data_IF_216118349604
#
_entry.id   IF_216118349604
#
_cell.length_a   1.000
_cell.length_b   1.000
_cell.length_c   1.000
_cell.angle_alpha   90.00
_cell.angle_beta   90.00
_cell.angle_gamma   90.00
#
_symmetry.space_group_name_H-M   'P 1'
#
loop_
_entity.id
_entity.type
_entity.pdbx_description
1 polymer ?
#
# COMPACT_ATOMS: atom_id res chain seq x y z
N UNK A 1 -11.74 -61.45 31.50
CA UNK A 1 -11.02 -60.52 30.02
C UNK A 1 -10.33 -60.01 30.50
N UNK A 2 -9.23 -60.18 30.92
CA UNK A 2 -7.62 -60.62 30.01
C UNK A 2 -7.52 -59.60 28.86
N UNK A 3 -6.73 -59.10 28.66
CA UNK A 3 -5.18 -58.66 29.12
C UNK A 3 -4.66 -57.55 28.76
N UNK A 4 -4.10 -56.52 29.57
CA UNK A 4 -2.92 -57.55 30.36
C UNK A 4 -1.71 -55.33 29.62
N UNK A 5 -1.39 -54.91 30.63
CA UNK A 5 0.10 -54.02 30.51
C UNK A 5 1.58 -54.59 30.87
N UNK A 6 2.35 -53.47 31.38
CA UNK A 6 2.78 -52.61 31.04
C UNK A 6 4.73 -52.95 30.65
N UNK A 7 4.97 -51.74 30.75
CA UNK A 7 6.68 -51.05 30.84
C UNK A 7 7.74 -51.46 29.73
N UNK A 8 8.45 -50.69 29.05
CA UNK A 8 9.32 -50.05 29.75
C UNK A 8 10.73 -50.75 30.16
N UNK A 9 12.07 -49.87 30.21
CA UNK A 9 13.18 -50.15 30.88
C UNK A 9 14.32 -48.79 30.54
N UNK A 10 14.67 -48.53 30.78
CA UNK A 10 16.23 -47.50 30.60
C UNK A 10 17.45 -47.97 31.63
N UNK A 11 18.58 -47.53 31.66
CA UNK A 11 20.29 -47.50 32.04
C UNK A 11 20.76 -48.87 31.69
N UNK A 12 22.04 -49.16 32.11
CA UNK A 12 22.96 -48.13 32.26
C UNK A 12 24.73 -48.67 31.80
N UNK A 13 25.78 -47.98 31.72
CA UNK A 13 27.02 -48.28 32.13
C UNK A 13 27.94 -49.32 31.55
N UNK A 14 28.51 -49.20 30.51
CA UNK A 14 29.86 -49.19 31.06
C UNK A 14 31.19 -48.44 30.54
N UNK A 15 32.03 -47.62 30.83
CA UNK A 15 33.50 -47.37 31.32
C UNK A 15 34.12 -48.07 29.91
N UNK A 16 35.24 -47.16 28.58
CA UNK A 16 36.77 -46.97 29.02
C UNK A 16 36.89 -45.92 27.71
N UNK A 17 38.09 -44.89 28.56
CA UNK A 17 38.37 -43.89 27.51
C UNK A 17 40.18 -44.85 26.95
N UNK A 18 40.68 -44.66 25.28
CA UNK A 18 42.21 -44.89 25.46
C UNK A 18 42.29 -43.89 24.10
N UNK A 19 42.83 -42.90 24.67
CA UNK A 19 43.92 -41.49 23.64
C UNK A 19 44.14 -42.33 22.05
N UNK A 20 44.24 -40.95 21.66
CA UNK A 20 44.73 -40.98 19.91
C UNK A 20 46.24 -41.58 19.72
N UNK A 21 46.67 -41.20 18.36
CA UNK A 21 47.14 -40.35 17.52
C UNK A 21 46.88 -40.11 16.25
N UNK A 22 46.87 -39.38 15.84
CA UNK A 22 47.24 -38.14 14.06
C UNK A 22 48.60 -38.64 13.61
N UNK A 23 49.49 -39.26 12.71
CA UNK A 23 48.68 -38.70 11.41
C UNK A 23 48.81 -39.32 10.33
N UNK A 24 48.94 -39.31 8.48
CA UNK A 24 48.70 -37.93 7.92
C UNK A 24 48.31 -37.85 6.30
N UNK A 25 48.00 -37.17 5.27
CA UNK A 25 48.45 -36.94 3.90
C UNK A 25 48.66 -38.19 3.20
N UNK A 26 47.58 -37.69 2.01
CA UNK A 26 47.64 -37.66 0.97
C UNK A 26 46.93 -37.34 -0.05
N UNK A 27 47.08 -36.28 -0.98
CA UNK A 27 46.33 -35.66 -1.98
C UNK A 27 46.10 -36.45 -2.93
N UNK A 28 44.94 -36.16 -3.73
CA UNK A 28 44.83 -36.21 -5.17
C UNK A 28 43.84 -35.25 -5.95
N UNK A 29 44.23 -35.02 -7.21
CA UNK A 29 43.24 -34.15 -7.76
C UNK A 29 42.59 -34.69 -8.89
N UNK A 30 41.45 -34.24 -9.31
CA UNK A 30 40.99 -34.70 -10.30
C UNK A 30 39.48 -34.00 -10.65
N UNK A 31 39.20 -33.93 -11.63
CA UNK A 31 38.87 -32.35 -12.17
C UNK A 31 37.19 -32.13 -12.53
N UNK A 32 36.55 -30.97 -12.45
CA UNK A 32 35.83 -30.84 -13.38
C UNK A 32 34.49 -30.91 -13.98
N UNK A 33 33.50 -30.79 -12.82
CA UNK A 33 32.02 -30.79 -13.48
C UNK A 33 31.45 -30.08 -13.23
N UNK A 34 30.73 -28.98 -14.22
CA UNK A 34 30.18 -27.85 -14.28
C UNK A 34 29.10 -27.64 -13.42
N UNK A 35 29.16 -26.78 -12.38
CA UNK A 35 28.00 -26.90 -11.65
C UNK A 35 27.13 -25.44 -12.67
N UNK A 36 26.41 -26.36 -12.94
CA UNK A 36 24.63 -24.86 -13.49
C UNK A 36 24.56 -24.35 -12.46
N UNK A 37 24.79 -23.28 -12.47
CA UNK A 37 24.26 -22.03 -11.42
C UNK A 37 22.81 -21.96 -12.17
N UNK A 38 22.13 -22.83 -11.30
CA UNK A 38 20.47 -22.57 -11.35
C UNK A 38 20.26 -21.41 -10.71
N UNK A 39 20.30 -19.90 -11.80
CA UNK A 39 19.48 -19.05 -11.20
C UNK A 39 18.18 -19.12 -10.62
N UNK A 40 18.13 -19.20 -9.38
CA UNK A 40 16.97 -19.19 -8.79
C UNK A 40 16.51 -17.74 -9.05
N UNK A 41 16.04 -16.98 -9.54
CA UNK A 41 15.38 -15.36 -9.07
C UNK A 41 14.18 -15.96 -8.39
N UNK A 42 14.44 -15.73 -6.70
CA UNK A 42 13.90 -15.58 -5.85
C UNK A 42 13.18 -14.59 -6.15
N UNK A 43 11.91 -14.75 -6.23
CA UNK A 43 10.15 -14.32 -5.63
C UNK A 43 10.33 -14.07 -4.85
N UNK A 44 9.86 -12.54 -5.00
CA UNK A 44 10.14 -10.95 -4.01
C UNK A 44 8.81 -11.92 -2.90
N UNK A 45 9.25 -11.75 -1.79
CA UNK A 45 8.74 -12.93 -0.46
C UNK A 45 7.32 -12.37 -0.69
N UNK A 46 6.14 -12.92 -0.22
CA UNK A 46 4.87 -12.32 0.08
C UNK A 46 4.99 -12.29 1.52
N UNK A 47 5.20 -11.34 2.27
CA UNK A 47 5.33 -10.73 3.13
C UNK A 47 3.71 -10.19 3.81
N UNK A 48 2.92 -10.31 2.89
CA UNK A 48 1.19 -10.52 3.46
C UNK A 48 1.01 -12.15 4.16
N UNK A 49 1.61 -12.94 3.73
CA UNK A 49 1.26 -14.38 3.69
C UNK A 49 0.78 -14.74 4.86
N UNK A 50 1.49 -13.93 6.37
CA UNK A 50 1.72 -14.25 7.67
C UNK A 50 1.36 -13.15 8.73
N UNK A 51 0.54 -11.98 7.61
CA UNK A 51 0.89 -10.39 8.61
C UNK A 51 -1.22 -10.36 8.61
N UNK A 52 -1.60 -10.09 9.64
CA UNK A 52 -2.48 -9.72 10.00
C UNK A 52 -2.82 -7.81 10.07
N UNK A 53 -3.52 -7.67 9.11
CA UNK A 53 -3.70 -6.09 9.28
C UNK A 53 -4.93 -5.57 10.63
N UNK A 54 -4.71 -4.75 10.79
CA UNK A 54 -5.69 -4.16 11.39
C UNK A 54 -7.25 -4.30 10.67
N UNK A 55 -8.41 -4.14 11.96
CA UNK A 55 -9.60 -4.21 11.16
C UNK A 55 -10.24 -3.28 10.28
N UNK A 56 -10.86 -3.41 8.83
CA UNK A 56 -11.04 -2.57 7.66
C UNK A 56 -9.78 -1.95 7.09
N UNK A 57 -9.13 -2.95 7.45
CA UNK A 57 -7.08 -2.52 6.29
C UNK A 57 -7.25 -4.11 5.25
N UNK A 58 -6.28 -3.59 4.00
CA UNK A 58 -5.68 -4.23 3.68
C UNK A 58 -4.22 -4.91 3.32
N UNK A 59 -3.40 -5.83 3.45
CA UNK A 59 -2.01 -5.83 3.34
C UNK A 59 -2.14 -5.66 1.97
N UNK A 60 -1.08 -5.16 1.70
CA UNK A 60 -0.05 -4.94 0.70
C UNK A 60 0.99 -5.22 0.30
N UNK A 61 1.47 -6.07 -0.09
CA UNK A 61 3.13 -6.81 -0.23
C UNK A 61 3.92 -5.34 -1.00
N UNK A 62 5.01 -5.32 -0.55
CA UNK A 62 6.03 -4.93 -0.86
C UNK A 62 7.51 -5.31 -1.53
N UNK A 63 8.79 -4.73 -1.94
CA UNK A 63 9.56 -5.41 -2.18
C UNK A 63 10.47 -5.90 -0.80
N UNK A 64 10.58 -5.56 0.34
CA UNK A 64 11.62 -5.67 1.25
C UNK A 64 10.57 -6.09 2.41
N UNK A 65 9.04 -5.65 2.44
CA UNK A 65 8.26 -5.71 3.50
C UNK A 65 6.67 -5.64 3.16
N UNK A 66 5.96 -5.60 4.01
CA UNK A 66 4.99 -5.35 3.51
C UNK A 66 3.97 -4.20 4.13
N UNK A 67 3.18 -3.30 3.65
CA UNK A 67 2.50 -2.56 4.55
C UNK A 67 0.53 -2.40 4.56
N UNK A 68 0.20 -2.38 5.44
CA UNK A 68 -1.55 -2.25 5.69
C UNK A 68 -1.62 -1.22 4.78
N UNK A 69 -3.11 -1.05 4.14
CA UNK A 69 -3.65 0.01 3.69
C UNK A 69 -5.12 0.51 3.67
N UNK A 70 -5.58 1.58 4.08
CA UNK A 70 -6.52 1.48 4.34
C UNK A 70 -7.84 1.84 2.85
N UNK A 71 -8.93 1.25 2.90
CA UNK A 71 -9.88 2.00 1.78
C UNK A 71 -9.60 3.11 1.47
N UNK A 72 -9.78 3.52 -0.25
CA UNK A 72 -9.95 4.52 -0.39
C UNK A 72 -10.47 6.03 0.41
N UNK A 73 -10.35 7.36 0.56
CA UNK A 73 -11.02 8.34 1.51
C UNK A 73 -10.59 7.98 3.51
N UNK A 74 -9.71 6.78 3.63
CA UNK A 74 -9.48 6.54 4.95
C UNK A 74 -7.86 6.71 5.07
N UNK A 75 -7.57 7.28 5.99
CA UNK A 75 -6.13 7.06 6.03
C UNK A 75 -5.74 6.33 7.75
N UNK A 76 -4.91 6.08 8.21
CA UNK A 76 -4.25 5.68 9.43
C UNK A 76 -4.15 6.56 10.42
N UNK A 77 -4.74 6.60 11.40
CA UNK A 77 -4.78 7.57 12.68
C UNK A 77 -3.75 6.94 13.40
N UNK A 78 -2.56 7.55 14.16
CA UNK A 78 -2.16 7.15 15.62
C UNK A 78 -2.30 5.82 16.44
N UNK A 79 -3.83 5.25 16.13
CA UNK A 79 -4.06 4.44 16.90
C UNK A 79 -4.39 2.94 15.73
N UNK A 80 -3.50 3.16 14.79
CA UNK A 80 -3.43 1.95 13.60
C UNK A 80 -5.03 1.86 12.79
N UNK A 81 -6.05 2.55 13.59
CA UNK A 81 -7.53 2.83 12.94
C UNK A 81 -7.80 3.57 11.88
N UNK A 82 -8.30 2.90 10.36
CA UNK A 82 -8.54 3.63 9.23
C UNK A 82 -9.63 4.90 9.70
N UNK A 83 -9.26 6.38 9.66
CA UNK A 83 -10.11 7.29 10.26
C UNK A 83 -10.21 8.15 9.02
N UNK A 84 -11.41 8.88 8.58
CA UNK A 84 -11.73 9.51 7.21
C UNK A 84 -10.72 10.51 7.20
N UNK A 85 -9.86 11.08 6.45
CA UNK A 85 -8.66 11.62 6.08
C UNK A 85 -9.39 12.89 4.95
N UNK A 86 -8.81 13.96 5.02
CA UNK A 86 -8.74 14.69 3.59
C UNK A 86 -7.83 13.96 2.59
N UNK A 87 -7.79 13.73 1.27
CA UNK A 87 -7.19 13.01 0.32
C UNK A 87 -7.19 13.58 -0.65
N UNK A 88 -5.92 14.17 -1.15
CA UNK A 88 -5.71 14.90 -2.88
C UNK A 88 -4.83 13.79 -3.93
N UNK A 89 -6.02 12.58 -4.72
CA UNK A 89 -5.49 12.20 -5.82
C UNK A 89 -4.37 13.05 -6.66
N UNK A 90 -3.49 13.03 -6.98
CA UNK A 90 -2.89 13.39 -8.33
C UNK A 90 -2.15 12.65 -8.95
N UNK A 91 -1.48 13.38 -9.97
CA UNK A 91 -0.28 12.59 -10.76
C UNK A 91 0.51 13.45 -11.09
N UNK A 92 1.86 12.79 -10.47
CA UNK A 92 3.54 13.89 -11.44
C UNK A 92 3.48 12.99 -12.57
N UNK A 93 3.56 13.73 -13.41
CA UNK A 93 4.66 13.26 -15.04
C UNK A 93 5.92 13.22 -14.97
N UNK A 94 7.08 12.51 -15.41
CA UNK A 94 7.87 12.76 -14.95
C UNK A 94 8.83 12.06 -16.33
N UNK A 95 9.12 13.59 -16.69
CA UNK A 95 9.11 13.69 -18.40
C UNK A 95 10.21 12.99 -19.16
N UNK A 96 11.78 13.10 -18.00
CA UNK A 96 12.56 12.50 -18.85
C UNK A 96 13.25 10.89 -17.83
N UNK A 97 11.81 10.93 -16.91
CA UNK A 97 12.05 8.95 -16.61
C UNK A 97 11.54 8.50 -17.45
N UNK A 98 12.77 7.19 -17.80
CA UNK A 98 12.52 5.88 -18.66
C UNK A 98 11.42 5.07 -17.79
N UNK A 99 10.68 4.16 -17.89
CA UNK A 99 9.31 3.42 -17.32
C UNK A 99 10.13 2.05 -18.12
N UNK A 100 9.89 1.47 -16.83
CA UNK A 100 10.36 0.03 -16.77
C UNK A 100 9.03 -1.18 -16.58
N UNK A 101 8.89 -2.05 -17.25
CA UNK A 101 7.71 -3.52 -16.68
C UNK A 101 7.80 -3.56 -15.04
N UNK A 102 9.45 -3.56 -14.61
CA UNK A 102 9.07 -4.06 -12.87
C UNK A 102 8.52 -2.58 -12.31
N UNK A 103 8.28 -1.61 -12.99
CA UNK A 103 7.54 -0.09 -12.49
C UNK A 103 6.15 -0.71 -11.80
N UNK A 104 5.22 -1.46 -12.90
CA UNK A 104 3.84 -1.95 -12.66
C UNK A 104 3.97 -2.72 -11.18
N UNK A 105 4.70 -3.15 -10.44
CA UNK A 105 4.75 -4.21 -9.65
C UNK A 105 4.72 -3.74 -8.31
N UNK A 106 4.19 -3.59 -7.78
CA UNK A 106 4.20 -2.79 -6.06
C UNK A 106 5.28 -3.36 -5.43
N UNK A 107 5.81 -4.55 -5.60
CA UNK A 107 7.17 -5.50 -4.78
C UNK A 107 7.82 -5.67 -5.73
N UNK A 108 8.15 -4.70 -6.89
CA UNK A 108 9.53 -4.29 -7.30
C UNK A 108 10.47 -3.80 -7.04
N UNK A 109 11.89 -3.67 -6.64
CA UNK A 109 13.11 -2.55 -6.73
C UNK A 109 12.98 -1.49 -7.07
N UNK A 110 12.11 -1.34 -8.37
CA UNK A 110 11.79 0.05 -9.11
C UNK A 110 10.76 0.73 -8.76
N UNK A 111 9.86 -0.04 -8.45
CA UNK A 111 8.23 0.85 -7.99
C UNK A 111 8.80 0.70 -6.16
N UNK A 112 9.34 0.73 -5.72
CA UNK A 112 9.76 0.54 -4.13
C UNK A 112 10.72 1.64 -4.28
N UNK A 113 11.59 1.91 -4.84
CA UNK A 113 12.62 2.92 -5.00
C UNK A 113 12.52 4.37 -5.55
N UNK A 114 11.72 4.27 -6.30
CA UNK A 114 10.91 5.51 -7.31
C UNK A 114 9.54 5.76 -6.03
N UNK A 115 8.98 5.15 -5.15
CA UNK A 115 7.70 5.51 -4.24
C UNK A 115 8.43 6.21 -3.34
N UNK A 116 9.40 5.58 -2.57
CA UNK A 116 10.04 6.13 -1.50
C UNK A 116 10.94 7.82 -1.93
N UNK A 117 11.53 7.66 -2.83
CA UNK A 117 12.02 9.06 -3.11
C UNK A 117 11.29 10.18 -3.04
N UNK A 118 10.09 9.83 -4.09
CA UNK A 118 8.74 10.80 -4.42
C UNK A 118 8.45 10.69 -3.04
N UNK A 119 7.45 10.28 -2.21
CA UNK A 119 7.11 10.07 -1.28
C UNK A 119 7.90 11.19 0.33
N UNK A 120 9.66 10.50 0.31
CA UNK A 120 10.48 11.71 1.11
C UNK A 120 10.45 12.92 0.18
N UNK A 121 10.20 13.34 -0.88
CA UNK A 121 10.20 14.60 -1.39
C UNK A 121 9.09 15.12 -1.51
N UNK A 122 7.58 14.50 -1.16
CA UNK A 122 6.51 14.91 -1.57
C UNK A 122 6.66 15.49 0.15
N UNK A 123 6.87 14.82 1.40
CA UNK A 123 6.79 15.07 3.05
C UNK A 123 8.37 16.13 3.25
N UNK A 124 8.94 16.65 2.40
CA UNK A 124 9.75 18.06 2.48
C UNK A 124 9.03 18.95 1.98
N UNK A 125 7.89 18.72 0.36
CA UNK A 125 7.39 19.84 -0.11
C UNK A 125 6.12 20.35 1.22
N UNK A 126 5.56 19.73 2.05
CA UNK A 126 4.62 19.96 2.58
C UNK A 126 5.05 19.66 4.43
N UNK A 127 6.07 19.85 4.43
CA UNK A 127 7.03 19.92 5.98
C UNK A 127 6.10 21.19 7.06
N UNK A 128 5.30 21.82 6.13
CA UNK A 128 5.66 22.61 6.37
C UNK A 128 3.62 23.42 6.63
N UNK A 129 3.21 22.71 5.81
CA UNK A 129 1.37 22.73 6.17
C UNK A 129 0.82 21.97 7.31
N UNK A 130 0.70 22.35 8.49
CA UNK A 130 -0.37 21.89 8.98
C UNK A 130 -1.06 20.71 9.24
N UNK A 131 -1.30 19.84 9.81
CA UNK A 131 -1.78 18.14 9.65
C UNK A 131 -1.55 17.39 8.07
N UNK A 132 -0.69 17.49 7.75
CA UNK A 132 -0.20 16.75 6.94
C UNK A 132 0.13 15.47 7.52
N UNK A 133 -0.26 14.49 6.83
CA UNK A 133 -0.35 13.01 7.72
C UNK A 133 0.95 11.76 6.89
N UNK A 134 0.84 12.26 5.61
CA UNK A 134 1.71 11.28 4.29
C UNK A 134 1.65 11.39 3.14
N UNK A 135 2.45 11.42 1.99
CA UNK A 135 2.15 11.01 0.92
C UNK A 135 2.46 9.56 0.43
N UNK A 136 1.37 8.98 -0.12
CA UNK A 136 1.47 7.67 -0.77
C UNK A 136 1.34 7.72 -2.47
N UNK A 137 2.47 6.62 -2.85
CA UNK A 137 2.60 6.29 -4.37
C UNK A 137 1.60 5.17 -4.56
N UNK A 138 0.59 5.03 -5.66
CA UNK A 138 -0.70 3.82 -5.74
C UNK A 138 -0.08 3.02 -6.73
N UNK A 139 0.44 3.92 -8.44
CA UNK A 139 0.67 3.04 -8.67
C UNK A 139 1.26 4.18 -9.78
N UNK A 140 2.54 3.11 -10.57
CA UNK A 140 3.64 3.82 -12.13
C UNK A 140 3.08 3.37 -13.03
N UNK A 141 2.71 4.34 -14.26
CA UNK A 141 2.22 4.19 -15.29
C UNK A 141 3.11 4.47 -16.58
N UNK A 142 2.72 3.67 -17.93
CA UNK A 142 3.32 4.29 -18.99
C UNK A 142 3.09 5.40 -19.97
N UNK A 143 4.04 6.79 -19.28
CA UNK A 143 3.32 8.01 -19.98
C UNK A 143 4.85 9.04 -19.69
N UNK A 144 5.92 8.30 -20.46
CA UNK A 144 7.06 8.55 -19.48
C UNK A 144 6.83 7.86 -18.07
N UNK A 145 7.37 8.35 -16.87
CA UNK A 145 6.72 7.58 -16.06
C UNK A 145 5.70 8.78 -15.16
N UNK A 146 4.41 7.92 -14.95
CA UNK A 146 3.34 9.14 -14.74
C UNK A 146 3.22 8.22 -12.96
N UNK A 147 3.27 9.19 -12.23
CA UNK A 147 3.12 8.55 -10.59
C UNK A 147 2.30 9.22 -10.02
N UNK A 148 1.15 7.90 -10.12
CA UNK A 148 0.22 8.15 -9.25
C UNK A 148 0.23 8.55 -7.82
N UNK A 149 -0.02 9.60 -7.20
CA UNK A 149 -0.40 9.47 -5.60
C UNK A 149 -0.96 10.03 -5.06
N UNK A 150 -1.20 9.91 -3.24
CA UNK A 150 -2.29 10.27 -2.85
C UNK A 150 -1.48 11.40 -1.71
N UNK A 151 -1.75 12.72 -1.57
CA UNK A 151 -1.50 13.30 -0.48
C UNK A 151 -2.67 13.42 0.79
N UNK A 152 -2.21 12.88 1.44
CA UNK A 152 -3.17 12.56 2.73
C UNK A 152 -3.20 13.80 4.23
N UNK A 153 -4.08 14.55 4.76
CA UNK A 153 -4.13 15.72 5.78
C UNK A 153 -5.10 15.09 6.42
N UNK A 154 -4.60 15.21 7.76
CA UNK A 154 -6.34 15.42 8.57
C UNK A 154 -7.34 16.28 8.18
N UNK A 155 -8.86 15.82 8.79
CA UNK A 155 -9.71 16.55 8.65
C UNK A 155 -9.39 18.06 8.92
N UNK A 156 -9.28 18.01 9.49
CA UNK A 156 -8.77 19.97 10.29
C UNK A 156 -7.58 20.75 9.06
N UNK A 157 -7.07 20.43 8.81
CA UNK A 157 -6.04 20.83 7.62
C UNK A 157 -7.44 22.09 6.58
N UNK A 158 -6.89 23.39 6.61
CA UNK A 158 -7.45 23.69 5.37
C UNK A 158 -6.67 24.01 4.33
N UNK A 159 -5.87 23.00 3.89
CA UNK A 159 -5.66 22.87 2.48
C UNK A 159 -6.62 22.61 1.55
N UNK A 160 -6.56 23.19 -0.04
CA UNK A 160 -7.31 23.24 -0.78
C UNK A 160 -6.94 22.30 -2.60
N UNK A 161 -7.62 22.07 -3.19
CA UNK A 161 -7.21 21.11 -4.57
C UNK A 161 -5.87 22.21 -5.20
N UNK A 162 -6.64 23.57 -4.88
CA UNK A 162 -5.69 25.00 -5.48
C UNK A 162 -3.96 24.82 -4.92
N UNK A 163 -4.31 25.13 -3.56
CA UNK A 163 -2.85 25.12 -2.58
C UNK A 163 -1.80 23.95 -3.33
N UNK A 164 -2.49 22.60 -2.96
CA UNK A 164 -1.68 21.55 -3.36
C UNK A 164 -1.01 21.86 -4.93
N UNK A 165 -1.98 21.82 -5.75
CA UNK A 165 -1.65 22.37 -7.09
C UNK A 165 -0.24 22.89 -7.06
N UNK A 166 -0.77 24.40 -7.07
CA UNK A 166 0.65 25.74 -6.83
C UNK A 166 1.78 25.16 -5.94
N UNK A 167 1.23 24.47 -4.89
CA UNK A 167 2.67 24.00 -3.77
C UNK A 167 3.59 23.44 -4.97
N UNK A 168 3.29 22.39 -5.38
CA UNK A 168 3.89 21.44 -6.03
C UNK A 168 4.34 22.14 -7.45
N UNK A 169 3.96 22.36 -8.55
CA UNK A 169 4.16 23.38 -9.52
C UNK A 169 4.95 24.26 -9.03
N UNK A 170 4.94 24.95 -8.44
CA UNK A 170 6.19 25.94 -7.58
C UNK A 170 7.60 25.38 -7.53
N UNK A 171 7.25 24.27 -6.75
CA UNK A 171 9.04 23.47 -6.27
C UNK A 171 8.99 23.23 -7.61
N UNK A 172 8.34 22.06 -8.12
CA UNK A 172 9.19 21.63 -9.58
C UNK A 172 9.60 23.05 -10.67
N UNK A 173 9.31 23.96 -10.56
CA UNK A 173 9.22 25.18 -11.10
C UNK A 173 11.03 25.60 -10.71
N UNK A 174 11.48 25.97 -9.61
CA UNK A 174 12.11 26.65 -8.48
C UNK A 174 12.74 25.72 -7.91
N UNK A 175 12.84 24.25 -8.35
CA UNK A 175 14.06 23.74 -7.36
C UNK A 175 15.30 23.14 -7.69
N UNK A 176 15.92 24.21 -6.97
CA UNK A 176 17.54 23.36 -7.54
C UNK A 176 18.43 21.85 -6.94
N UNK A 177 17.84 21.10 -5.71
CA UNK A 177 17.78 19.87 -6.05
C UNK A 177 16.08 19.21 -6.21
N UNK A 178 15.69 18.92 -7.26
CA UNK A 178 14.23 18.33 -7.60
C UNK A 178 14.35 17.14 -6.99
N UNK A 179 15.31 16.08 -6.56
CA UNK A 179 15.13 14.80 -6.26
C UNK A 179 14.77 14.03 -7.24
N UNK A 180 13.76 13.27 -7.49
CA UNK A 180 13.70 12.16 -7.94
C UNK A 180 12.52 12.73 -9.44
N UNK A 181 12.55 14.02 -9.35
CA UNK A 181 11.55 15.04 -10.19
C UNK A 181 12.81 15.75 -10.57
N UNK A 182 12.87 16.57 -12.57
CA UNK A 182 12.93 17.55 -12.84
C UNK A 182 12.23 18.77 -13.20
N UNK A 183 12.99 19.96 -13.67
CA UNK A 183 12.41 20.99 -14.29
C UNK A 183 12.18 20.91 -15.61
N UNK A 184 10.75 20.94 -15.60
CA UNK A 184 9.63 20.67 -16.63
C UNK A 184 8.95 19.84 -16.60
N UNK A 185 9.15 18.91 -15.18
CA UNK A 185 8.11 17.97 -14.98
C UNK A 185 7.09 18.63 -14.40
N UNK A 186 5.72 17.66 -14.75
CA UNK A 186 4.34 18.10 -14.37
C UNK A 186 3.76 17.92 -13.11
N UNK A 187 2.44 18.23 -12.33
CA UNK A 187 1.65 18.04 -11.87
C UNK A 187 0.36 17.99 -11.97
N UNK A 188 -0.68 17.38 -11.62
CA UNK A 188 -2.19 17.44 -12.25
C UNK A 188 -2.62 16.43 -11.01
N UNK A 189 -4.21 17.70 -10.37
CA UNK A 189 -4.70 16.94 -9.23
C UNK A 189 -5.76 16.17 -10.01
N UNK A 190 -6.28 15.45 -9.56
CA UNK A 190 -7.12 14.37 -9.53
C UNK A 190 -8.58 14.35 -8.51
N UNK A 191 -10.14 13.55 -9.34
CA UNK A 191 -10.71 13.66 -7.84
C UNK A 191 -11.05 12.24 -7.69
N UNK A 192 -11.05 12.33 -6.86
CA UNK A 192 -11.04 10.54 -5.32
C UNK A 192 -12.35 9.81 -5.98
N UNK A 193 -13.57 11.10 -6.77
CA UNK A 193 -14.56 10.05 -7.88
C UNK A 193 -14.36 9.07 -8.30
N UNK A 194 -12.85 9.38 -9.60
CA UNK A 194 -12.59 8.65 -10.60
C UNK A 194 -12.47 7.25 -9.86
N UNK A 195 -12.42 7.03 -8.81
CA UNK A 195 -11.78 5.64 -8.10
C UNK A 195 -12.99 4.80 -7.07
N UNK A 196 -13.69 4.97 -7.76
CA UNK A 196 -14.93 4.27 -7.16
C UNK A 196 -15.44 4.00 -5.80
N UNK A 197 -15.08 5.35 -5.37
CA UNK A 197 -15.23 5.74 -3.99
C UNK A 197 -16.84 5.48 -3.27
N UNK A 198 -17.31 5.91 -3.90
CA UNK A 198 -18.89 5.68 -4.03
C UNK A 198 -19.52 4.48 -4.65
N UNK A 199 -20.51 3.97 -4.16
CA UNK A 199 -21.51 2.77 -5.52
C UNK A 199 -21.78 4.06 -6.77
N UNK A 200 -21.55 3.26 -7.88
CA UNK A 200 -21.64 3.88 -9.08
C UNK A 200 -23.46 3.90 -9.21
N UNK A 201 -24.43 2.84 -8.98
CA UNK A 201 -24.95 2.33 -9.28
C UNK A 201 -26.40 3.17 -8.43
N UNK A 202 -26.06 3.56 -7.32
CA UNK A 202 -27.11 4.23 -6.28
C UNK A 202 -26.90 5.29 -5.57
N UNK A 203 -25.89 5.50 -5.61
CA UNK A 203 -24.98 7.03 -5.66
C UNK A 203 -24.18 8.33 -6.64
N UNK A 204 -24.47 9.14 -6.37
CA UNK A 204 -23.36 9.93 -7.15
C UNK A 204 -22.34 10.53 -5.77
N UNK A 205 -21.24 10.25 -6.89
CA UNK A 205 -19.68 11.16 -5.98
C UNK A 205 -19.84 12.25 -5.65
N UNK A 206 -19.27 13.20 -5.22
CA UNK A 206 -19.15 14.49 -4.70
C UNK A 206 -17.53 14.84 -4.27
N UNK A 207 -16.36 15.60 -4.45
CA UNK A 207 -15.37 15.87 -4.21
C UNK A 207 -15.20 17.57 -4.03
N UNK A 208 -15.02 17.75 -2.99
CA UNK A 208 -14.12 19.48 -2.56
C UNK A 208 -13.24 19.59 -1.66
N UNK A 209 -11.80 20.07 -2.06
CA UNK A 209 -10.52 20.13 -1.23
C UNK A 209 -10.21 18.71 0.10
N UNK A 210 -10.52 17.73 -0.70
CA UNK A 210 -9.72 16.44 -0.22
C UNK A 210 -10.80 15.32 0.31
N UNK A 211 -11.89 16.30 0.59
CA UNK A 211 -13.43 15.69 1.34
C UNK A 211 -14.30 15.13 -0.03
N UNK A 212 -14.84 13.91 0.50
CA UNK A 212 -15.85 13.41 -0.40
C UNK A 212 -17.19 12.90 0.39
N UNK A 213 -17.83 12.98 -0.40
CA UNK A 213 -19.09 12.56 -0.01
C UNK A 213 -19.84 12.04 -1.32
N UNK A 214 -21.02 10.49 -1.23
CA UNK A 214 -21.61 10.00 -1.70
C UNK A 214 -23.17 10.36 -1.50
N UNK A 215 -24.20 10.88 -2.37
CA UNK A 215 -25.21 11.56 -2.32
C UNK A 215 -26.04 10.39 -2.84
N UNK A 216 -27.02 9.79 -2.27
CA UNK A 216 -27.97 8.74 -2.80
C UNK A 216 -28.62 9.57 -3.94
N UNK A 217 -28.95 8.61 -4.95
CA UNK A 217 -29.96 8.71 -6.81
C UNK A 217 -31.35 8.86 -5.78
N UNK A 218 -31.96 9.55 -6.67
CA UNK A 218 -33.69 9.34 -6.28
C UNK A 218 -33.92 8.02 -6.07
N UNK A 219 -34.64 7.66 -5.03
CA UNK A 219 -35.58 6.38 -4.43
C UNK A 219 -34.77 5.98 -3.91
N UNK A 220 -33.61 6.08 -3.60
CA UNK A 220 -32.23 5.57 -2.73
C UNK A 220 -32.15 6.58 -1.33
N UNK A 221 -31.65 5.84 -0.29
CA UNK A 221 -31.47 6.24 1.36
C UNK A 221 -30.14 5.36 1.83
N UNK A 222 -29.47 5.88 2.77
CA UNK A 222 -28.58 5.92 3.47
C UNK A 222 -28.97 5.15 4.68
N UNK A 223 -28.46 4.06 5.15
CA UNK A 223 -28.31 3.71 6.98
C UNK A 223 -27.37 4.93 7.49
N UNK A 224 -26.52 5.11 7.19
CA UNK A 224 -25.70 6.00 8.19
C UNK A 224 -25.22 6.73 7.20
N UNK A 225 -24.99 8.65 7.46
CA UNK A 225 -24.08 9.38 6.74
C UNK A 225 -23.14 9.29 6.03
N UNK A 226 -22.56 8.22 6.68
CA UNK A 226 -20.84 7.26 6.36
C UNK A 226 -20.81 6.55 5.24
N UNK A 227 -22.31 5.71 5.05
CA UNK A 227 -22.39 4.85 3.72
C UNK A 227 -22.16 5.21 2.50
N UNK A 228 -21.13 4.72 1.83
CA UNK A 228 -20.82 4.76 0.30
C UNK A 228 -21.11 4.41 -0.67
N UNK A 229 -22.61 3.61 -0.60
CA UNK A 229 -23.87 2.98 -1.40
C UNK A 229 -25.05 3.82 -0.69
N UNK A 230 -26.16 3.29 -1.26
CA UNK A 230 -27.35 3.75 -1.10
C UNK A 230 -28.73 2.23 -1.31
N UNK A 231 -29.18 2.18 -0.68
CA UNK A 231 -30.14 1.06 -0.53
C UNK A 231 -31.99 1.40 -0.91
N UNK A 232 -32.19 0.78 -1.95
CA UNK A 232 -33.81 1.03 -2.23
C UNK A 232 -34.45 0.61 -0.96
N UNK A 233 -35.91 0.81 -0.83
CA UNK A 233 -36.78 0.08 -0.38
C UNK A 233 -37.32 -1.12 -0.61
N UNK A 234 -37.49 -2.01 0.60
CA UNK A 234 -38.07 -3.16 0.19
C UNK A 234 -39.13 -3.26 -0.73
N UNK A 235 -39.27 -4.61 -1.41
CA UNK A 235 -40.75 -4.62 -3.06
C UNK A 235 -42.13 -4.33 -1.58
N UNK A 236 -42.64 -3.41 -2.45
CA UNK A 236 -44.03 -3.24 -1.54
C UNK A 236 -43.96 -2.29 -0.76
N UNK A 237 -42.52 -1.03 -0.79
CA UNK A 237 -42.49 -0.32 0.24
C UNK A 237 -42.08 1.20 -0.64
N UNK A 238 -41.96 2.34 -0.43
CA UNK A 238 -41.80 3.45 -1.50
C UNK A 238 -40.99 4.32 -0.04
N UNK A 239 -40.10 5.11 -0.66
CA UNK A 239 -39.32 5.90 -0.06
C UNK A 239 -39.88 7.16 0.08
N UNK A 240 -40.08 7.83 1.32
CA UNK A 240 -41.02 8.97 1.59
C UNK A 240 -39.72 9.89 2.67
N UNK A 241 -39.45 11.42 2.64
CA UNK A 241 -38.51 11.65 3.73
C UNK A 241 -37.24 10.72 4.01
N UNK A 242 -36.93 10.27 2.80
CA UNK A 242 -35.70 9.34 3.67
C UNK A 242 -36.21 7.71 4.14
N UNK A 243 -37.49 7.51 4.82
CA UNK A 243 -38.27 6.67 5.46
C UNK A 243 -38.30 5.69 4.14
N UNK A 244 -38.73 4.01 4.58
CA UNK A 244 -39.84 3.20 3.57
C UNK A 244 -40.60 3.06 4.32
N UNK A 245 -41.94 3.61 3.80
CA UNK A 245 -43.41 3.09 4.07
C UNK A 245 -43.80 2.93 2.63
N UNK A 246 -45.27 1.81 3.55
CA UNK A 246 -45.80 0.98 2.58
C UNK A 246 -46.80 1.58 1.65
#
# INVERSE_FOLDING_TARGET
>A
MVALIPANATNESNTSEVVTPRPETSASVSPGKVSQSSSTTLQPADHCAKTTCPPYSKCQNLYLSFTCICPPGLAFSLNDSCLPARIFPGTLHLKNKKFSEAMKQKNSKEFHSLANKIQNLMKNIFADEPNYLKSIVRKLEKGSVEVHLDTLFGLASKVTEDSIHRKINNFIKNCTDCGPLSIGDTYSGESICHRNYCDINTTKCKNKDGLVSCDCLPGYYKFTPSDRSCKACTSGFKLVNGICVK
#
